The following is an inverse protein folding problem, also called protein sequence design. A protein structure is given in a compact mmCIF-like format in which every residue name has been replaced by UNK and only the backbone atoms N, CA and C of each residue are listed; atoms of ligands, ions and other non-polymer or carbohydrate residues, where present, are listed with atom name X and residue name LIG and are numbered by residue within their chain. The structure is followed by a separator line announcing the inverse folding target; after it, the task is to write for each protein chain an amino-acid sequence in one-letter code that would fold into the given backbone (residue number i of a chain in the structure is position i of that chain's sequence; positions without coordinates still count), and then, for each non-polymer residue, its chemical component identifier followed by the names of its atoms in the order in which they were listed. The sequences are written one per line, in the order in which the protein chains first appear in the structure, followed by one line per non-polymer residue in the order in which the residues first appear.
data_IF_025147510506
#
_entry.id   IF_025147510506
#
_cell.length_a   1.000
_cell.length_b   1.000
_cell.length_c   1.000
_cell.angle_alpha   90.00
_cell.angle_beta   90.00
_cell.angle_gamma   90.00
#
_symmetry.space_group_name_H-M   'P 1'
#
loop_
_entity.id
_entity.type
_entity.pdbx_description
1 polymer ?
#
# COMPACT_ATOMS: atom_id res chain seq x y z
N UNK A 1 9.91 -8.31 -12.80
CA UNK A 1 9.12 -9.57 -13.44
C UNK A 1 8.35 -10.24 -12.42
N UNK A 2 7.29 -10.59 -11.96
CA UNK A 2 6.58 -11.39 -10.69
C UNK A 2 5.71 -12.00 -11.17
N UNK A 3 5.96 -13.34 -11.25
CA UNK A 3 4.87 -14.52 -11.64
C UNK A 3 4.36 -15.01 -10.50
N UNK A 4 2.95 -15.09 -10.42
CA UNK A 4 2.48 -15.54 -9.24
C UNK A 4 1.69 -17.27 -9.84
N UNK A 5 1.68 -18.10 -9.36
CA UNK A 5 1.40 -19.75 -9.53
C UNK A 5 0.37 -19.80 -8.46
N UNK A 6 -0.71 -20.95 -8.40
CA UNK A 6 -2.07 -21.25 -7.83
C UNK A 6 -2.47 -22.10 -7.81
N UNK A 7 -3.00 -22.87 -6.94
CA UNK A 7 -3.43 -24.21 -6.68
C UNK A 7 -5.23 -23.89 -7.21
N UNK A 8 -5.30 -22.65 -7.07
CA UNK A 8 -7.27 -22.26 -7.42
C UNK A 8 -7.41 -21.56 -8.92
N UNK A 9 -8.20 -20.81 -9.08
CA UNK A 9 -8.57 -20.29 -9.90
C UNK A 9 -7.98 -19.09 -10.40
N UNK A 10 -6.73 -18.94 -10.40
CA UNK A 10 -5.61 -17.99 -11.43
C UNK A 10 -6.51 -17.05 -11.40
N UNK A 11 -6.99 -16.19 -10.30
CA UNK A 11 -7.88 -14.98 -9.92
C UNK A 11 -7.94 -14.79 -8.61
N UNK A 12 -7.59 -13.07 -8.24
CA UNK A 12 -7.89 -12.91 -7.20
C UNK A 12 -8.95 -11.73 -6.58
N UNK A 13 -9.41 -11.29 -5.89
CA UNK A 13 -9.94 -10.34 -5.37
C UNK A 13 -9.50 -9.48 -4.28
N UNK A 14 -10.29 -8.09 -4.25
CA UNK A 14 -9.76 -7.39 -3.34
C UNK A 14 -10.49 -7.78 -1.68
N UNK A 15 -9.87 -8.00 -0.82
CA UNK A 15 -10.50 -8.01 0.36
C UNK A 15 -10.90 -6.92 1.15
N UNK A 16 -11.69 -5.88 0.90
CA UNK A 16 -11.79 -4.72 1.01
C UNK A 16 -12.19 -4.47 2.91
N UNK A 17 -11.90 -3.28 3.05
CA UNK A 17 -11.85 -3.18 4.86
C UNK A 17 -10.73 -3.35 5.25
N UNK A 18 -9.69 -4.89 4.99
CA UNK A 18 -8.16 -4.67 5.68
C UNK A 18 -7.38 -4.42 4.84
N UNK A 19 -7.46 -3.07 4.05
CA UNK A 19 -6.17 -2.67 3.69
C UNK A 19 -4.79 -2.00 5.14
N UNK A 20 -3.86 -2.28 4.99
CA UNK A 20 -2.56 -2.09 5.67
C UNK A 20 -1.62 -1.20 5.15
N UNK A 21 -1.45 -1.33 3.75
CA UNK A 21 -0.91 -0.50 2.49
C UNK A 21 -1.73 0.63 1.71
N UNK A 22 -0.96 2.19 2.12
CA UNK A 22 -1.49 3.56 1.12
C UNK A 22 -0.48 3.91 1.03
N UNK A 23 -0.94 4.76 -0.13
CA UNK A 23 0.26 5.75 -0.51
C UNK A 23 -0.80 7.09 -0.99
N UNK A 24 0.28 8.47 -1.01
CA UNK A 24 -0.52 9.24 -1.38
C UNK A 24 -0.61 9.75 -2.79
N UNK A 25 -1.52 10.14 -3.24
CA UNK A 25 -2.10 10.28 -4.65
C UNK A 25 -2.50 11.98 -4.65
N UNK A 26 -3.02 12.84 -4.12
CA UNK A 26 -3.61 13.96 -4.14
C UNK A 26 -3.45 14.61 -2.67
N UNK A 27 -1.95 15.38 -2.22
CA UNK A 27 -2.06 16.31 -1.11
C UNK A 27 -2.37 17.29 -1.48
N UNK A 28 -3.24 17.66 -0.39
CA UNK A 28 -3.99 18.91 -0.07
C UNK A 28 -4.02 19.53 1.15
N UNK A 29 -4.74 20.48 1.53
CA UNK A 29 -4.98 21.07 2.83
C UNK A 29 -6.39 20.23 3.87
N UNK A 30 -5.81 19.23 4.89
CA UNK A 30 -6.52 18.98 5.61
C UNK A 30 -7.05 19.75 7.09
N UNK A 31 -8.63 19.93 7.37
CA UNK A 31 -8.91 20.31 8.29
C UNK A 31 -8.67 19.79 9.76
N UNK A 32 -8.97 18.21 9.77
CA UNK A 32 -8.21 17.63 11.04
C UNK A 32 -6.99 17.39 11.62
N UNK A 33 -6.55 17.85 12.90
CA UNK A 33 -5.39 18.32 13.11
C UNK A 33 -5.05 16.94 13.08
N UNK A 34 -5.35 15.53 13.27
CA UNK A 34 -4.73 14.40 13.62
C UNK A 34 -4.62 13.60 11.73
N UNK A 35 -5.71 14.01 11.01
CA UNK A 35 -5.08 13.66 9.70
C UNK A 35 -4.08 14.69 9.34
N UNK A 36 -3.68 15.52 9.67
CA UNK A 36 -3.13 16.29 8.90
C UNK A 36 -1.68 15.99 9.53
N UNK A 37 -1.61 15.59 10.68
CA UNK A 37 -0.43 15.47 11.36
C UNK A 37 -0.26 13.68 10.65
N UNK A 38 -1.16 12.69 10.24
CA UNK A 38 -0.53 11.47 9.80
C UNK A 38 -0.04 12.34 8.10
N UNK A 39 -0.76 12.90 7.68
CA UNK A 39 -0.26 13.35 6.28
C UNK A 39 0.86 14.10 6.10
N UNK A 40 1.29 14.89 7.00
CA UNK A 40 2.60 15.69 7.51
C UNK A 40 3.85 14.71 6.89
N UNK A 41 3.40 13.79 8.42
CA UNK A 41 4.29 12.40 8.61
C UNK A 41 4.46 11.49 7.39
N UNK A 42 3.35 11.04 6.36
CA UNK A 42 3.52 10.07 5.30
C UNK A 42 4.54 11.30 4.21
N UNK A 43 4.29 12.10 4.22
CA UNK A 43 4.85 13.29 2.90
C UNK A 43 6.24 13.27 3.63
N UNK A 44 6.95 13.33 4.70
CA UNK A 44 8.37 13.86 4.74
C UNK A 44 8.99 12.26 4.80
N UNK A 45 8.02 11.19 5.05
CA UNK A 45 8.62 10.32 5.25
C UNK A 45 8.46 9.52 3.93
N UNK A 46 7.78 9.63 3.20
CA UNK A 46 7.19 8.27 2.33
C UNK A 46 7.32 8.69 1.17
N UNK A 47 6.84 10.20 0.78
CA UNK A 47 6.50 10.94 -0.54
C UNK A 47 5.02 10.32 -1.22
N UNK A 48 5.84 9.79 -2.42
CA UNK A 48 4.70 9.09 -2.70
C UNK A 48 4.62 7.33 -3.19
N UNK A 49 5.92 7.08 -2.46
CA UNK A 49 5.66 5.81 -2.03
C UNK A 49 5.06 4.92 -1.16
N UNK A 50 4.47 3.33 -1.30
CA UNK A 50 3.82 3.11 -0.46
C UNK A 50 4.33 2.68 1.03
N UNK A 51 3.29 2.96 1.82
CA UNK A 51 3.65 2.88 3.40
C UNK A 51 2.99 1.86 4.10
N UNK A 52 2.86 1.02 5.37
CA UNK A 52 2.07 0.55 5.72
C UNK A 52 1.51 1.66 7.42
N UNK A 53 0.19 1.00 7.22
CA UNK A 53 -0.52 1.91 8.64
C UNK A 53 0.53 1.42 9.89
N UNK A 54 1.06 0.26 9.84
CA UNK A 54 2.01 -0.10 11.11
C UNK A 54 2.92 0.92 11.44
N UNK A 55 3.58 1.41 10.41
CA UNK A 55 4.98 2.44 10.43
C UNK A 55 4.31 3.84 11.28
N UNK A 56 2.93 4.12 10.60
CA UNK A 56 2.15 5.51 11.53
C UNK A 56 2.20 4.74 12.47
N UNK A 57 1.54 3.53 12.66
CA UNK A 57 1.02 3.14 14.40
C UNK A 57 1.93 3.50 15.48
N UNK A 58 3.93 3.23 14.74
CA UNK A 58 4.30 3.05 15.59
C UNK A 58 5.37 4.27 16.14
N UNK A 59 4.95 5.36 14.90
CA UNK A 59 5.64 6.71 14.78
C UNK A 59 5.03 7.50 15.63
N UNK A 60 3.45 7.63 15.59
CA UNK A 60 2.48 8.48 15.86
C UNK A 60 1.92 8.14 17.32
N UNK A 61 1.40 8.83 18.26
CA UNK A 61 1.06 8.27 19.83
C UNK A 61 -0.59 7.78 20.16
N UNK A 62 -1.64 7.60 18.89
CA UNK A 62 -2.37 6.81 19.06
C UNK A 62 -2.72 6.01 18.22
N UNK A 63 -2.74 4.47 17.80
CA UNK A 63 -3.31 3.65 16.94
C UNK A 63 -4.36 4.14 16.33
N UNK A 64 -5.39 3.90 17.47
CA UNK A 64 -6.82 4.68 17.17
C UNK A 64 -7.04 5.87 16.15
N UNK A 65 -6.16 6.86 16.31
CA UNK A 65 -6.20 8.02 15.79
C UNK A 65 -5.62 7.88 14.62
N UNK A 66 -4.43 6.50 14.63
CA UNK A 66 -3.70 6.55 12.77
C UNK A 66 -5.20 5.70 12.27
N UNK A 67 -5.89 5.10 12.59
CA UNK A 67 -6.72 4.11 11.74
C UNK A 67 -7.66 5.34 11.35
N UNK A 68 -8.76 6.32 12.43
CA UNK A 68 -9.52 7.17 11.88
C UNK A 68 -8.77 8.48 10.74
N UNK A 69 -8.08 9.01 10.89
CA UNK A 69 -6.90 9.89 10.29
C UNK A 69 -6.90 9.06 8.90
N UNK A 70 -6.55 7.77 8.40
CA UNK A 70 -6.02 7.32 7.35
C UNK A 70 -7.71 6.60 6.62
N UNK A 71 -8.86 6.68 7.40
CA UNK A 71 -10.11 6.61 6.82
C UNK A 71 -10.82 7.75 6.52
N UNK A 72 -10.53 9.06 7.12
CA UNK A 72 -10.79 10.23 6.94
C UNK A 72 -9.76 10.84 5.39
N UNK A 73 -8.65 10.49 5.42
CA UNK A 73 -7.81 11.17 3.72
C UNK A 73 -7.97 10.42 3.07
N UNK A 74 -8.49 9.19 2.93
CA UNK A 74 -8.86 7.90 2.14
C UNK A 74 -10.40 8.65 1.43
N UNK A 75 -11.29 8.98 2.11
CA UNK A 75 -12.73 9.78 1.68
C UNK A 75 -12.58 11.06 1.30
N UNK A 76 -11.41 11.91 1.56
CA UNK A 76 -10.54 12.49 0.62
C UNK A 76 -10.31 12.63 -0.54
N UNK A 77 -9.88 11.36 -0.89
CA UNK A 77 -8.98 10.83 -2.23
C UNK A 77 -7.56 11.29 -1.88
N UNK A 78 -6.92 11.77 -0.71
CA UNK A 78 -5.60 11.88 -0.53
C UNK A 78 -4.53 10.86 -0.47
N UNK A 79 -5.06 9.54 0.29
CA UNK A 79 -4.61 8.81 -0.22
C UNK A 79 -5.21 7.52 -0.95
N UNK A 80 -4.52 6.55 -1.54
CA UNK A 80 -5.26 5.28 -1.73
C UNK A 80 -4.64 4.24 -0.81
N UNK A 81 -5.39 3.45 -0.32
CA UNK A 81 -5.62 2.22 -0.30
C UNK A 81 -5.49 0.96 -1.00
N UNK A 82 -4.63 -0.23 -0.68
CA UNK A 82 -4.10 -1.19 -1.15
C UNK A 82 -4.92 -2.51 -0.34
N UNK A 83 -5.83 -2.91 -0.81
CA UNK A 83 -6.80 -4.11 0.21
C UNK A 83 -5.93 -5.12 -0.02
N UNK A 84 -5.48 -6.38 0.63
CA UNK A 84 -4.77 -7.54 0.50
C UNK A 84 -5.80 -8.14 -0.88
N UNK A 85 -5.34 -8.81 -1.66
CA UNK A 85 -5.34 -9.78 -2.73
C UNK A 85 -5.31 -11.03 -2.55
N UNK A 86 -6.42 -11.82 -2.37
CA UNK A 86 -6.93 -13.08 -2.30
C UNK A 86 -7.40 -13.71 -3.56
N UNK A 87 -6.62 -14.86 -3.77
CA UNK A 87 -6.95 -16.02 -4.61
C UNK A 87 -8.68 -16.42 -4.57
N UNK A 88 -9.56 -16.16 -4.83
CA UNK A 88 -10.99 -16.51 -5.49
C UNK A 88 -11.87 -17.62 -4.68
N UNK A 89 -11.19 -18.66 -4.67
CA UNK A 89 -11.07 -20.26 -4.20
C UNK A 89 -10.38 -20.38 -3.19
N UNK A 90 -9.50 -19.48 -2.34
CA UNK A 90 -8.78 -19.54 -1.17
C UNK A 90 -7.72 -20.92 -1.57
N UNK A 91 -6.99 -21.21 -2.93
CA UNK A 91 -5.95 -21.73 -3.32
C UNK A 91 -4.65 -21.47 -2.90
N UNK A 92 -3.77 -22.00 -2.53
CA UNK A 92 -1.94 -21.84 -2.68
C UNK A 92 -1.76 -20.50 -3.12
N UNK A 93 -0.99 -19.78 -2.63
CA UNK A 93 -0.21 -19.17 -3.73
C UNK A 93 1.15 -18.88 -3.70
N UNK A 94 1.66 -19.40 -4.29
CA UNK A 94 3.41 -18.65 -4.37
C UNK A 94 3.64 -17.88 -5.41
N UNK A 95 4.65 -17.14 -4.88
CA UNK A 95 5.07 -15.45 -6.14
C UNK A 95 6.62 -16.20 -5.85
N UNK A 96 7.41 -15.38 -7.26
CA UNK A 96 8.41 -14.65 -6.80
C UNK A 96 8.79 -13.50 -7.92
N UNK A 97 9.82 -13.23 -7.47
CA UNK A 97 10.10 -11.66 -7.71
C UNK A 97 11.20 -11.54 -8.22
N UNK A 98 11.55 -10.71 -9.54
CA UNK A 98 12.99 -10.04 -9.70
C UNK A 98 12.71 -8.50 -10.40
N UNK A 99 13.99 -7.54 -10.08
CA UNK A 99 14.04 -6.41 -10.90
C UNK A 99 14.95 -6.63 -12.08
N UNK A 100 14.60 -5.68 -13.25
CA UNK A 100 15.54 -5.98 -14.37
C UNK A 100 15.61 -4.79 -15.26
N UNK A 101 16.67 -4.36 -15.29
CA UNK A 101 17.42 -3.69 -16.67
C UNK A 101 17.39 -3.75 -17.88
N UNK A 102 16.80 -3.26 -18.77
CA UNK A 102 16.82 -3.57 -20.28
C UNK A 102 17.64 -3.02 -20.70
N UNK A 103 19.12 -3.41 -21.29
CA UNK A 103 19.67 -2.84 -22.08
C UNK A 103 19.63 -3.07 -23.90
N UNK A 104 20.57 -3.23 -24.64
CA UNK A 104 20.26 -2.64 -26.54
C UNK A 104 19.94 -4.13 -26.52
N UNK A 105 20.81 -5.22 -25.98
CA UNK A 105 20.62 -6.22 -26.66
C UNK A 105 20.95 -7.82 -25.51
N UNK A 106 20.46 -7.21 -24.47
CA UNK A 106 20.49 -8.02 -23.31
C UNK A 106 19.41 -7.62 -22.52
N UNK A 107 19.13 -8.57 -20.64
CA UNK A 107 19.02 -7.37 -19.95
C UNK A 107 19.64 -8.27 -18.70
N UNK A 108 20.10 -7.66 -17.78
CA UNK A 108 20.70 -7.43 -16.57
C UNK A 108 19.78 -7.71 -15.63
N UNK A 109 19.72 -8.48 -14.68
CA UNK A 109 19.28 -8.93 -13.45
C UNK A 109 19.79 -8.20 -11.92
N UNK A 110 18.95 -7.25 -10.99
CA UNK A 110 19.60 -6.03 -10.38
C UNK A 110 19.29 -6.72 -9.08
N UNK A 111 17.81 -8.12 -9.20
CA UNK A 111 17.69 -8.20 -7.47
C UNK A 111 16.37 -9.26 -7.58
#
# INVERSE_FOLDING_TARGET
VEPFATTGAGRVTEKSGESEIYSIVNPKPVRLPQSRSVLEYAMENFQTLPFCKRWLSEALPSKAGVELALRDLYRQEIVRDYPPLVEINKGLVSQAECTVMVEKDSVKVLG
#
